data_IF_948801629331
#
_entry.id   IF_948801629331
#
_cell.length_a   1.000
_cell.length_b   1.000
_cell.length_c   1.000
_cell.angle_alpha   90.00
_cell.angle_beta   90.00
_cell.angle_gamma   90.00
#
_symmetry.space_group_name_H-M   'P 1'
#
loop_
_entity.id
_entity.type
_entity.pdbx_description
1 polymer ?
#
# COMPACT_ATOMS: atom_id res chain seq x y z
N UNK A 1 -4.37 -0.30 13.83
CA UNK A 1 -3.11 0.36 13.16
C UNK A 1 -2.18 -0.32 12.61
N UNK A 2 -2.10 -0.35 11.33
CA UNK A 2 -1.44 -1.07 10.17
C UNK A 2 -0.20 -1.87 10.71
N UNK A 3 1.02 -0.62 11.29
CA UNK A 3 2.52 -1.16 11.12
C UNK A 3 2.53 -2.12 12.91
N UNK A 4 1.13 -2.52 13.51
CA UNK A 4 1.38 -2.84 14.95
C UNK A 4 1.76 -4.22 14.90
N UNK A 5 1.58 -5.09 13.31
CA UNK A 5 1.89 -6.31 13.22
C UNK A 5 3.52 -7.04 12.69
N UNK A 6 3.95 -5.42 12.89
CA UNK A 6 5.75 -5.61 12.39
C UNK A 6 6.27 -5.34 13.89
N UNK A 7 7.51 -6.31 13.95
CA UNK A 7 7.83 -6.65 15.50
C UNK A 7 9.29 -6.43 14.99
N UNK A 8 10.28 -6.10 13.91
CA UNK A 8 11.28 -5.67 13.64
C UNK A 8 11.31 -4.20 13.30
N UNK A 9 11.95 -3.20 14.02
CA UNK A 9 12.19 -2.05 13.48
C UNK A 9 12.58 -1.27 12.53
N UNK A 10 13.53 -2.24 12.03
CA UNK A 10 13.65 -1.96 10.43
C UNK A 10 13.01 -2.35 9.36
N UNK A 11 11.57 -3.40 9.42
CA UNK A 11 10.57 -3.61 9.07
C UNK A 11 9.71 -2.08 9.16
N UNK A 12 9.74 -1.62 10.38
CA UNK A 12 8.63 -0.57 10.51
C UNK A 12 9.75 0.88 9.73
N UNK A 13 10.86 0.85 10.10
CA UNK A 13 11.08 2.14 9.12
C UNK A 13 11.10 1.98 7.87
N UNK A 14 11.29 0.75 7.03
CA UNK A 14 11.13 0.56 5.86
C UNK A 14 10.05 0.38 5.61
N UNK A 15 8.62 -0.21 6.46
CA UNK A 15 7.03 -0.04 6.17
C UNK A 15 6.48 2.01 6.06
N UNK A 16 7.06 2.54 7.19
CA UNK A 16 7.00 4.21 6.95
C UNK A 16 8.01 4.77 5.77
N UNK A 17 8.64 4.33 5.75
CA UNK A 17 9.87 4.78 4.03
C UNK A 17 8.97 4.75 2.84
N UNK A 18 8.63 3.50 2.37
CA UNK A 18 7.77 3.07 1.55
C UNK A 18 6.48 3.77 1.62
N UNK A 19 5.86 3.76 2.56
CA UNK A 19 4.38 4.23 2.76
C UNK A 19 4.74 5.93 2.55
N UNK A 20 5.52 6.55 2.59
CA UNK A 20 5.82 7.65 2.18
C UNK A 20 6.05 7.70 0.66
N UNK A 21 6.73 7.24 -0.20
CA UNK A 21 7.03 7.05 -1.12
C UNK A 21 6.09 6.49 -2.49
N UNK A 22 5.75 5.49 -1.65
CA UNK A 22 4.51 5.01 -2.97
C UNK A 22 3.43 5.65 -2.35
N UNK A 23 2.86 6.37 -1.37
CA UNK A 23 1.91 7.48 -1.33
C UNK A 23 1.66 8.78 -2.24
N UNK A 24 3.35 8.93 -2.01
CA UNK A 24 3.24 10.20 -3.28
C UNK A 24 3.55 10.10 -4.84
N UNK A 25 3.70 8.57 -4.79
CA UNK A 25 3.26 8.67 -6.53
C UNK A 25 1.78 8.57 -7.02
N UNK A 26 1.11 8.04 -6.22
CA UNK A 26 -0.53 7.74 -5.79
C UNK A 26 -1.41 8.98 -5.77
N UNK A 27 -1.19 9.72 -4.57
CA UNK A 27 -1.71 10.54 -4.11
C UNK A 27 -2.11 11.87 -5.05
N UNK A 28 -1.34 12.12 -6.38
CA UNK A 28 -2.17 12.97 -7.63
C UNK A 28 -3.08 12.33 -7.89
N UNK A 29 -3.17 11.13 -8.39
CA UNK A 29 -4.43 10.42 -8.88
C UNK A 29 -5.14 9.67 -7.74
N UNK A 30 -5.62 10.08 -6.83
CA UNK A 30 -6.19 9.55 -5.34
C UNK A 30 -7.32 11.13 -5.49
N UNK A 31 -8.58 11.24 -5.08
CA UNK A 31 -9.57 12.30 -5.52
C UNK A 31 -9.26 12.39 -3.49
N UNK A 32 -9.28 13.96 -3.41
CA UNK A 32 -8.93 14.26 -1.69
C UNK A 32 -10.11 13.77 -0.78
N UNK A 33 -11.12 13.29 -1.27
CA UNK A 33 -12.27 12.51 0.03
C UNK A 33 -11.87 11.19 0.15
N UNK A 34 -11.06 10.88 -0.68
CA UNK A 34 -10.64 9.29 -0.33
C UNK A 34 -9.03 9.32 -0.07
N UNK A 35 -8.64 9.83 -0.43
CA UNK A 35 -7.20 9.99 0.31
C UNK A 35 -6.60 9.34 1.55
N UNK A 36 -7.94 9.49 2.70
CA UNK A 36 -7.39 8.91 4.07
C UNK A 36 -7.78 6.99 3.79
N UNK A 37 -8.60 7.32 3.04
CA UNK A 37 -8.93 5.61 2.78
C UNK A 37 -8.17 4.83 2.64
N UNK A 38 -7.47 5.40 0.62
CA UNK A 38 -6.61 4.42 0.20
C UNK A 38 -5.30 4.97 0.82
N UNK A 39 -4.75 5.96 1.68
CA UNK A 39 -3.55 5.97 2.55
C UNK A 39 -3.72 4.83 3.63
N UNK A 40 -4.98 4.63 4.16
CA UNK A 40 -4.85 3.68 4.97
C UNK A 40 -4.78 2.40 4.47
N UNK A 41 -5.47 1.85 3.22
CA UNK A 41 -5.44 1.02 2.83
C UNK A 41 -3.92 0.12 1.76
N UNK A 42 -3.08 1.36 1.43
CA UNK A 42 -1.87 1.44 0.89
C UNK A 42 -0.86 1.08 2.56
N UNK A 43 -1.08 1.36 3.88
CA UNK A 43 -0.34 0.71 4.70
C UNK A 43 -0.77 -0.54 4.97
N UNK A 44 -2.30 -1.01 4.96
CA UNK A 44 -2.49 -2.23 5.27
C UNK A 44 -1.53 -3.14 4.01
N UNK A 45 -1.51 -2.84 2.93
CA UNK A 45 -0.70 -3.42 1.96
C UNK A 45 0.45 -3.61 1.95
N UNK A 46 1.71 -2.83 2.53
CA UNK A 46 2.94 -2.28 2.91
C UNK A 46 2.83 -3.69 3.86
N UNK A 47 2.39 -3.71 5.15
CA UNK A 47 2.09 -4.16 6.40
C UNK A 47 2.22 -5.57 5.85
N UNK A 48 1.46 -5.93 5.14
CA UNK A 48 1.30 -7.41 4.92
C UNK A 48 2.76 -7.92 3.95
N UNK A 49 3.27 -7.13 3.26
CA UNK A 49 4.28 -7.37 2.44
C UNK A 49 5.61 -7.18 3.11
N UNK A 50 5.82 -6.13 3.96
CA UNK A 50 6.67 -5.63 4.68
C UNK A 50 7.38 -7.17 5.14
N UNK A 51 7.37 -8.13 5.48
CA UNK A 51 8.20 -9.14 6.32
C UNK A 51 8.08 -9.91 4.74
N UNK A 52 7.94 -9.95 4.17
CA UNK A 52 8.41 -10.78 2.92
C UNK A 52 9.12 -10.29 1.59
N UNK A 53 9.44 -9.27 1.65
CA UNK A 53 10.44 -8.13 0.68
C UNK A 53 11.81 -8.39 1.11
N UNK A 54 12.13 -8.45 0.55
CA UNK A 54 13.66 -8.60 0.55
C UNK A 54 14.24 -6.93 0.59
N UNK A 55 14.14 -6.19 -0.17
CA UNK A 55 14.65 -5.01 0.27
C UNK A 55 13.30 -3.36 0.06
N UNK A 56 13.52 -2.37 0.75
CA UNK A 56 12.54 -1.06 0.66
C UNK A 56 12.55 -1.11 -0.89
N UNK A 57 12.75 -1.25 -1.88
CA UNK A 57 12.58 -1.20 -3.14
C UNK A 57 11.66 -2.31 -3.88
N UNK A 58 12.12 -3.59 -3.69
CA UNK A 58 11.18 -4.36 -3.55
C UNK A 58 10.00 -4.60 -2.73
N UNK A 59 9.86 -3.74 -1.30
CA UNK A 59 7.90 -3.58 -0.82
C UNK A 59 7.68 -2.87 -1.95
N UNK A 60 8.47 -1.70 -1.93
CA UNK A 60 7.43 -0.76 -2.64
C UNK A 60 6.65 -0.90 -4.18
N UNK A 61 7.48 -1.84 -5.16
CA UNK A 61 7.44 -2.32 -6.25
C UNK A 61 6.14 -3.76 -6.20
N UNK A 62 6.18 -4.65 -5.03
CA UNK A 62 5.28 -5.40 -4.44
C UNK A 62 4.05 -4.49 -4.38
N UNK A 63 3.59 -3.68 -3.64
CA UNK A 63 2.77 -2.52 -3.03
C UNK A 63 1.92 -1.94 -4.30
N UNK A 64 2.88 -1.28 -4.63
CA UNK A 64 2.03 -0.39 -5.94
C UNK A 64 1.56 -1.17 -7.25
N UNK A 65 1.78 -2.43 -7.25
CA UNK A 65 1.68 -3.56 -7.99
C UNK A 65 0.58 -4.19 -7.68
N UNK A 66 0.19 -4.32 -6.37
CA UNK A 66 -0.96 -4.50 -5.33
C UNK A 66 -2.13 -3.74 -5.57
N UNK A 67 -1.39 -2.63 -5.61
CA UNK A 67 -2.51 -1.50 -5.58
C UNK A 67 -3.06 -0.82 -6.91
N UNK A 68 -2.33 -0.87 -7.66
CA UNK A 68 -2.92 -0.92 -9.09
C UNK A 68 -4.09 -1.68 -9.56
N UNK A 69 -3.45 -3.64 -9.46
CA UNK A 69 -4.32 -4.29 -9.63
C UNK A 69 -5.39 -4.36 -8.95
N UNK A 70 -5.56 -3.79 -7.68
CA UNK A 70 -6.87 -4.04 -7.15
C UNK A 70 -8.04 -2.60 -7.49
N UNK A 71 -7.06 -1.46 -7.71
CA UNK A 71 -8.08 -0.23 -8.69
C UNK A 71 -8.47 -0.99 -9.71
N UNK A 72 -7.63 -1.15 -10.85
CA UNK A 72 -8.18 -2.37 -11.93
C UNK A 72 -9.63 -2.95 -11.27
N UNK A 73 -9.37 -4.16 -10.30
CA UNK A 73 -10.58 -5.16 -9.94
C UNK A 73 -11.63 -4.20 -9.10
N UNK A 74 -11.57 -3.07 -8.79
CA UNK A 74 -13.25 -2.44 -8.16
C UNK A 74 -13.37 -1.82 -9.78
N UNK A 75 -13.36 -1.56 -10.47
CA UNK A 75 -13.98 -0.76 -11.30
C UNK A 75 -14.60 -2.58 -12.28
N UNK A 76 -14.01 -3.66 -11.68
CA UNK A 76 -14.39 -4.77 -12.70
C UNK A 76 -15.62 -5.37 -12.27
N UNK A 77 -16.54 -4.60 -10.72
CA UNK A 77 -17.36 -5.70 -10.44
C UNK A 77 -18.74 -4.91 -9.75
N UNK A 78 -19.25 -4.19 -10.57
CA UNK A 78 -20.77 -4.20 -11.26
C UNK A 78 -21.25 -4.66 -12.09
N UNK A 79 -21.38 -6.02 -12.09
CA UNK A 79 -21.69 -6.58 -13.47
C UNK A 79 -21.11 -8.20 -13.21
N UNK A 80 -22.31 -8.94 -11.55
CA UNK A 80 -23.12 -10.04 -12.18
C UNK A 80 -24.02 -10.19 -10.45
N UNK A 81 -25.21 -9.94 -11.31
CA UNK A 81 -26.53 -10.78 -10.46
C UNK A 81 -27.04 -10.08 -9.51
#
# INVERSE_FOLDING_TARGET
MPFSSLSDPSDLARAYAVMDAAWNEVEDSVPEAKREAERLRLAYLIAGCAPSALDEDDLKRNVLLLYRARASQTMGVQGVR
#
